data_IF_528984631905
#
_entry.id   IF_528984631905
#
_cell.length_a   1.000
_cell.length_b   1.000
_cell.length_c   1.000
_cell.angle_alpha   90.00
_cell.angle_beta   90.00
_cell.angle_gamma   90.00
#
_symmetry.space_group_name_H-M   'P 1'
#
loop_
_entity.id
_entity.type
_entity.pdbx_description
1 polymer ?
#
# COMPACT_ATOMS: atom_id res chain seq x y z
N UNK A 1 42.48 47.36 0.27
CA UNK A 1 41.41 46.86 -0.68
C UNK A 1 41.58 45.31 -0.68
N UNK A 2 41.05 44.65 0.19
CA UNK A 2 41.65 42.95 0.45
C UNK A 2 40.63 42.44 1.68
N UNK A 3 39.33 43.10 1.91
CA UNK A 3 38.66 41.98 3.31
C UNK A 3 37.45 42.03 2.07
N UNK A 4 36.82 42.64 1.42
CA UNK A 4 35.46 42.61 0.87
C UNK A 4 35.28 40.89 -0.22
N UNK A 5 36.09 40.31 -0.07
CA UNK A 5 36.41 39.25 -1.18
C UNK A 5 36.35 37.72 -1.14
N UNK A 6 36.14 38.12 0.87
CA UNK A 6 35.71 36.91 1.54
C UNK A 6 34.48 36.09 2.29
N UNK A 7 33.67 37.48 2.03
CA UNK A 7 32.11 37.47 2.59
C UNK A 7 31.24 37.04 1.58
N UNK A 8 31.74 37.19 -0.07
CA UNK A 8 30.93 36.60 -1.08
C UNK A 8 30.54 34.99 -0.92
N UNK A 9 31.55 34.44 -0.14
CA UNK A 9 31.75 32.81 -0.80
C UNK A 9 30.83 32.02 0.51
N UNK A 10 30.36 32.96 1.74
CA UNK A 10 29.75 32.69 2.70
C UNK A 10 28.22 32.56 2.76
N UNK A 11 27.64 33.05 1.17
CA UNK A 11 26.40 33.43 0.96
C UNK A 11 25.91 32.59 0.02
N UNK A 12 26.60 32.01 -0.42
CA UNK A 12 26.17 31.10 -1.76
C UNK A 12 25.77 29.19 -0.92
N UNK A 13 26.28 29.12 0.03
CA UNK A 13 26.21 27.81 0.98
C UNK A 13 24.61 27.46 1.74
N UNK A 14 24.07 28.60 1.43
CA UNK A 14 22.55 28.43 2.26
C UNK A 14 21.36 27.90 1.58
N UNK A 15 21.41 27.85 0.15
CA UNK A 15 20.43 27.52 -0.84
C UNK A 15 20.13 26.11 -1.53
N UNK A 16 20.91 25.07 -0.66
CA UNK A 16 20.37 23.41 -0.76
C UNK A 16 19.55 23.37 0.44
N UNK A 17 18.83 23.91 1.23
CA UNK A 17 17.75 22.85 1.96
C UNK A 17 16.25 22.83 1.18
N UNK A 18 16.45 22.16 0.00
CA UNK A 18 14.92 21.80 -0.53
C UNK A 18 14.41 20.88 0.49
N UNK A 19 13.98 21.31 1.17
CA UNK A 19 13.20 20.58 2.50
C UNK A 19 12.06 19.94 1.13
N UNK A 20 12.44 18.68 1.46
CA UNK A 20 11.47 17.13 0.91
C UNK A 20 10.46 17.38 1.54
N UNK A 21 9.48 18.09 1.15
CA UNK A 21 8.28 18.12 1.72
C UNK A 21 7.78 16.58 1.74
N UNK A 22 7.35 16.36 2.75
CA UNK A 22 7.14 15.09 3.23
C UNK A 22 5.53 14.69 2.14
N UNK A 23 6.08 14.07 0.97
CA UNK A 23 4.55 13.74 -0.31
C UNK A 23 3.34 13.41 0.68
N UNK A 24 2.61 14.15 0.07
CA UNK A 24 1.37 14.38 0.73
C UNK A 24 0.40 12.54 0.50
N UNK A 25 0.02 12.01 1.56
CA UNK A 25 -0.32 10.65 1.66
C UNK A 25 -1.62 10.49 0.67
N UNK A 26 -2.26 10.91 -0.48
CA UNK A 26 -2.98 10.96 -1.16
C UNK A 26 -1.86 10.40 -2.75
N UNK A 27 -1.24 11.31 -2.60
CA UNK A 27 -0.24 11.34 -3.87
C UNK A 27 0.97 10.03 -3.84
N UNK A 28 0.95 9.72 -2.32
CA UNK A 28 1.73 8.54 -2.15
C UNK A 28 0.45 7.44 -2.74
N UNK A 29 -0.32 7.07 -1.77
CA UNK A 29 -1.10 6.20 -2.43
C UNK A 29 -1.53 5.59 -3.84
N UNK A 30 -1.31 6.93 -4.44
CA UNK A 30 -1.64 6.63 -5.80
C UNK A 30 -0.63 6.89 -7.18
N UNK A 31 0.45 6.95 -6.05
CA UNK A 31 1.73 6.71 -7.05
C UNK A 31 2.12 5.63 -7.55
N UNK A 32 1.48 4.52 -7.49
CA UNK A 32 1.90 3.18 -7.88
C UNK A 32 0.46 2.22 -7.91
N UNK A 33 0.60 1.13 -8.85
CA UNK A 33 -0.10 -0.34 -8.48
C UNK A 33 0.42 -0.83 -7.28
N UNK A 34 -0.25 -1.72 -5.97
CA UNK A 34 0.19 -1.97 -5.34
C UNK A 34 0.01 -3.41 -5.38
N UNK A 35 0.61 -4.65 -4.48
CA UNK A 35 0.70 -5.63 -4.43
C UNK A 35 0.73 -6.19 -2.90
N UNK A 36 0.16 -7.36 -2.72
CA UNK A 36 0.64 -7.73 -1.00
C UNK A 36 1.99 -8.24 -0.87
N UNK A 37 2.80 -8.03 0.00
CA UNK A 37 4.05 -8.75 0.24
C UNK A 37 3.51 -9.72 0.71
N UNK A 38 4.00 -10.95 0.46
CA UNK A 38 3.90 -12.14 0.45
C UNK A 38 4.39 -12.73 1.89
N UNK A 39 5.57 -12.32 2.12
CA UNK A 39 6.70 -12.83 3.02
C UNK A 39 6.02 -11.67 4.37
N UNK A 40 5.46 -11.15 4.35
CA UNK A 40 5.18 -9.94 5.51
C UNK A 40 3.56 -10.79 5.66
N UNK A 41 2.63 -11.29 4.70
CA UNK A 41 1.13 -11.56 4.72
C UNK A 41 1.49 -13.05 5.83
N UNK A 42 2.63 -13.74 5.15
CA UNK A 42 3.00 -14.81 5.89
C UNK A 42 3.65 -14.91 7.42
N UNK A 43 4.47 -14.03 8.09
CA UNK A 43 4.61 -13.88 9.11
C UNK A 43 3.42 -13.51 10.13
N UNK A 44 2.62 -12.32 9.43
CA UNK A 44 1.60 -11.71 10.11
C UNK A 44 0.48 -13.18 10.10
N UNK A 45 0.59 -14.00 9.60
CA UNK A 45 -0.95 -15.03 9.78
C UNK A 45 -0.20 -16.02 10.55
N UNK A 46 0.90 -16.50 10.67
CA UNK A 46 2.25 -17.25 11.74
C UNK A 46 1.89 -16.83 12.94
N UNK A 47 1.48 -15.84 13.16
CA UNK A 47 1.56 -15.40 14.47
C UNK A 47 0.56 -16.18 15.57
N UNK A 48 -0.09 -16.11 15.07
CA UNK A 48 -1.61 -16.81 15.91
C UNK A 48 -2.32 -17.64 15.64
N UNK A 49 -1.25 -19.07 14.91
CA UNK A 49 -1.44 -20.10 14.46
C UNK A 49 -1.25 -21.36 15.09
N UNK A 50 -1.59 -22.20 15.42
CA UNK A 50 -0.70 -23.58 15.98
C UNK A 50 0.15 -23.98 15.63
N UNK A 51 0.65 -25.37 15.66
CA UNK A 51 2.03 -25.67 15.29
C UNK A 51 1.29 -26.86 14.14
N UNK A 52 0.84 -27.37 14.37
CA UNK A 52 -0.33 -28.10 13.56
C UNK A 52 -0.83 -27.20 12.44
N UNK A 53 -1.72 -26.04 12.71
CA UNK A 53 -2.21 -25.28 12.01
C UNK A 53 -0.77 -24.51 10.68
N UNK A 54 0.15 -24.18 11.24
CA UNK A 54 1.56 -23.96 10.94
C UNK A 54 1.97 -24.47 9.84
N UNK A 55 2.30 -26.37 9.93
CA UNK A 55 2.32 -26.94 9.12
C UNK A 55 2.05 -27.22 8.07
N UNK A 56 0.49 -26.73 7.87
CA UNK A 56 -0.44 -27.03 7.20
C UNK A 56 -0.44 -25.87 6.05
N UNK A 57 -0.09 -24.94 6.87
CA UNK A 57 0.56 -23.34 5.76
C UNK A 57 1.29 -22.90 5.42
N UNK A 58 2.54 -23.78 5.94
CA UNK A 58 3.74 -23.86 5.43
C UNK A 58 3.65 -24.77 4.18
N UNK A 59 3.27 -25.99 4.02
CA UNK A 59 2.83 -27.15 3.06
C UNK A 59 2.06 -25.96 1.74
N UNK A 60 1.11 -25.33 1.79
CA UNK A 60 0.28 -24.40 0.84
C UNK A 60 1.02 -23.56 1.00
N UNK A 61 1.90 -22.82 1.52
CA UNK A 61 2.22 -21.50 0.97
C UNK A 61 2.58 -20.95 0.08
N UNK A 62 3.71 -22.15 -1.38
CA UNK A 62 3.88 -21.93 -2.16
C UNK A 62 2.71 -21.45 -3.30
N UNK A 63 1.72 -21.96 -3.48
CA UNK A 63 0.92 -21.90 -3.78
C UNK A 63 -0.35 -20.70 -4.22
N UNK A 64 0.25 -20.20 -2.52
CA UNK A 64 -0.98 -19.01 -1.79
C UNK A 64 0.27 -17.67 -2.43
N UNK A 65 1.51 -17.79 -2.05
CA UNK A 65 2.15 -16.83 -2.46
C UNK A 65 1.96 -16.72 -4.11
N UNK A 66 1.61 -17.46 -5.43
CA UNK A 66 1.63 -17.24 -6.29
C UNK A 66 0.20 -16.38 -6.60
N UNK A 67 -0.87 -16.93 -6.08
CA UNK A 67 -1.96 -16.10 -5.81
C UNK A 67 -2.12 -14.86 -5.55
N UNK A 68 -1.28 -14.56 -4.22
CA UNK A 68 -1.28 -13.30 -3.60
C UNK A 68 -0.56 -12.44 -4.37
N UNK A 69 0.83 -12.89 -5.12
CA UNK A 69 1.48 -11.77 -5.82
C UNK A 69 0.79 -11.44 -7.65
N UNK A 70 -0.77 -12.09 -7.62
CA UNK A 70 -1.53 -11.98 -8.94
C UNK A 70 -2.52 -10.41 -8.07
N UNK A 71 -2.49 -9.79 -7.30
CA UNK A 71 -3.34 -9.28 -6.52
C UNK A 71 -2.42 -7.57 -7.43
N UNK A 72 -3.56 -7.09 -7.47
CA UNK A 72 -2.90 -5.50 -8.18
C UNK A 72 -4.04 -4.72 -7.61
N UNK A 73 -3.46 -3.56 -6.63
CA UNK A 73 -4.89 -2.86 -6.04
C UNK A 73 -4.49 -1.28 -6.68
N UNK A 74 -5.03 -0.07 -7.58
CA UNK A 74 -4.99 0.83 -7.59
C UNK A 74 -5.38 2.22 -7.19
N UNK A 75 -4.98 2.77 -6.69
CA UNK A 75 -5.75 3.97 -6.06
C UNK A 75 -5.56 5.15 -7.30
N UNK A 76 -6.57 5.58 -7.87
CA UNK A 76 -6.73 6.69 -8.77
C UNK A 76 -6.78 7.78 -7.79
N UNK A 77 -5.94 9.17 -8.36
CA UNK A 77 -6.00 10.85 -7.75
C UNK A 77 -7.69 11.40 -7.93
N UNK A 78 -8.50 10.12 -8.86
CA UNK A 78 -9.34 11.52 -8.30
C UNK A 78 -10.48 10.22 -7.58
N UNK A 79 -10.06 9.33 -7.01
CA UNK A 79 -10.86 8.84 -5.91
C UNK A 79 -11.70 7.27 -5.88
N UNK A 80 -10.99 6.93 -7.44
CA UNK A 80 -11.71 5.34 -7.40
C UNK A 80 -10.72 4.65 -6.94
N UNK A 81 -10.94 3.13 -6.78
CA UNK A 81 -9.72 2.45 -7.03
C UNK A 81 -10.62 1.21 -7.80
N UNK A 82 -9.12 0.38 -7.96
CA UNK A 82 -9.73 -1.14 -8.50
C UNK A 82 -8.84 -2.05 -8.06
N UNK A 83 -9.44 -2.91 -7.65
CA UNK A 83 -8.87 -4.46 -7.08
C UNK A 83 -8.69 -5.65 -8.22
N UNK A 84 -7.55 -5.52 -9.09
CA UNK A 84 -7.79 -7.47 -9.97
C UNK A 84 -7.22 -8.54 -9.13
N UNK A 85 -8.04 -9.34 -8.91
CA UNK A 85 -8.17 -10.85 -7.99
C UNK A 85 -7.83 -11.64 -9.07
N UNK A 86 -7.26 -12.83 -9.30
CA UNK A 86 -7.42 -14.40 -10.03
C UNK A 86 -9.11 -14.37 -10.54
N UNK A 87 -9.86 -14.05 -9.57
CA UNK A 87 -10.74 -14.88 -9.46
C UNK A 87 -12.50 -13.79 -10.22
N UNK A 88 -11.87 -11.95 -10.55
CA UNK A 88 -12.46 -11.13 -10.92
C UNK A 88 -11.79 -9.96 -10.46
N UNK A 89 -12.89 -8.99 -11.02
CA UNK A 89 -12.11 -7.34 -10.32
C UNK A 89 -13.33 -6.43 -9.48
N UNK A 90 -12.74 -6.20 -8.81
CA UNK A 90 -13.82 -5.12 -7.74
C UNK A 90 -13.33 -3.46 -7.87
N UNK A 91 -14.30 -2.73 -8.09
CA UNK A 91 -14.20 -1.32 -8.10
C UNK A 91 -14.98 -0.39 -7.25
N UNK A 92 -14.33 0.86 -7.00
CA UNK A 92 -15.03 1.39 -6.17
C UNK A 92 -14.76 2.94 -5.74
N UNK A 93 -14.69 3.43 -4.59
CA UNK A 93 -14.25 4.92 -4.39
C UNK A 93 -13.25 4.97 -3.27
N UNK A 94 -12.42 5.59 -2.92
CA UNK A 94 -11.59 5.55 -1.56
C UNK A 94 -11.75 7.32 -1.32
N UNK A 95 -11.07 7.18 0.02
CA UNK A 95 -11.10 8.72 0.53
C UNK A 95 -9.92 8.82 1.54
N UNK A 96 -9.02 9.54 2.07
CA UNK A 96 -8.72 10.20 3.37
C UNK A 96 -10.16 10.65 4.23
N UNK A 97 -9.82 10.06 5.25
CA UNK A 97 -10.75 10.67 6.54
C UNK A 97 -10.25 10.84 7.00
N UNK A 98 -9.40 12.01 7.67
CA UNK A 98 -8.89 12.80 8.57
C UNK A 98 -7.13 12.73 7.70
N UNK A 99 -5.68 12.43 8.58
CA UNK A 99 -4.61 12.41 8.08
C UNK A 99 -3.98 10.81 8.15
N UNK A 100 -4.71 9.64 8.48
CA UNK A 100 -4.31 8.63 8.95
C UNK A 100 -5.72 7.28 8.68
N UNK A 101 -6.76 7.62 7.97
CA UNK A 101 -7.77 6.54 7.86
C UNK A 101 -7.79 6.72 6.14
N UNK A 102 -7.60 5.64 5.71
CA UNK A 102 -8.04 4.58 4.02
C UNK A 102 -9.44 4.34 3.90
N UNK A 103 -10.57 4.94 3.62
CA UNK A 103 -12.04 5.16 3.79
C UNK A 103 -12.18 4.15 2.35
N UNK A 104 -12.52 2.53 2.24
CA UNK A 104 -13.09 2.43 0.61
C UNK A 104 -14.74 2.18 0.93
N UNK A 105 -14.60 2.02 -0.21
CA UNK A 105 -16.41 1.67 -0.66
C UNK A 105 -16.65 1.47 -1.60
N UNK A 106 -16.74 -0.12 -2.05
CA UNK A 106 -16.97 -0.90 -3.01
C UNK A 106 -18.00 -0.53 -4.03
N UNK A 107 -17.94 -0.63 -5.34
CA UNK A 107 -19.61 -0.59 -6.31
C UNK A 107 -19.46 -1.76 -6.46
N UNK A 108 -20.33 -2.79 -6.22
CA UNK A 108 -21.14 -3.99 -6.95
C UNK A 108 -22.24 -3.22 -7.75
N UNK A 109 -22.17 -3.81 -8.74
CA UNK A 109 -23.45 -3.33 -9.73
C UNK A 109 -24.76 -4.11 -8.95
N UNK A 110 -25.60 -3.73 -9.36
CA UNK A 110 -27.05 -4.17 -8.29
C UNK A 110 -27.26 -4.54 -6.68
N UNK A 111 -25.71 -4.74 -5.70
CA UNK A 111 -26.14 -4.97 -4.35
C UNK A 111 -26.67 -3.18 -3.73
N UNK A 112 -26.75 -3.76 -2.42
CA UNK A 112 -26.99 -2.52 -1.69
C UNK A 112 -25.36 -2.16 -1.68
N UNK A 113 -25.42 -1.18 -1.33
CA UNK A 113 -23.68 -0.62 -0.69
C UNK A 113 -23.87 -1.04 0.37
N UNK A 114 -22.17 -2.06 0.14
CA UNK A 114 -21.50 -2.35 1.26
C UNK A 114 -21.47 -1.31 2.29
N UNK A 115 -21.02 -1.42 3.65
CA UNK A 115 -20.40 -0.90 4.41
C UNK A 115 -19.15 -0.34 4.18
N UNK A 116 -18.81 1.08 4.21
CA UNK A 116 -17.10 1.09 3.80
C UNK A 116 -16.38 0.45 5.05
N UNK A 117 -15.26 0.52 4.33
CA UNK A 117 -13.98 -0.56 4.85
C UNK A 117 -13.05 0.67 5.30
N UNK A 118 -12.80 0.79 6.23
CA UNK A 118 -11.84 2.08 7.29
C UNK A 118 -10.46 0.95 7.36
N UNK A 119 -9.56 1.87 6.91
CA UNK A 119 -8.01 1.19 7.15
C UNK A 119 -7.42 2.25 8.02
N UNK A 120 -6.60 1.88 9.02
CA UNK A 120 -5.53 2.71 9.50
C UNK A 120 -4.83 3.03 8.55
N UNK A 121 -3.56 4.18 8.33
CA UNK A 121 -2.63 3.44 7.87
C UNK A 121 -1.45 4.27 8.37
N UNK A 122 -0.85 3.04 8.61
CA UNK A 122 0.73 2.53 9.87
C UNK A 122 1.79 3.31 9.35
N UNK A 123 1.77 3.23 8.07
CA UNK A 123 3.03 3.33 7.31
C UNK A 123 2.92 3.45 5.84
N UNK A 124 3.30 4.79 5.11
CA UNK A 124 3.31 4.93 3.90
C UNK A 124 4.46 5.71 3.33
N UNK A 125 5.02 4.98 2.32
CA UNK A 125 6.29 5.78 1.00
C UNK A 125 6.19 5.07 -0.07
N UNK A 126 6.82 5.50 -0.62
CA UNK A 126 7.39 5.22 -2.19
C UNK A 126 7.34 3.81 -2.35
N UNK A 127 7.88 2.55 -1.04
CA UNK A 127 8.09 1.40 -1.52
C UNK A 127 7.65 0.37 -0.81
N UNK A 128 6.72 1.43 0.12
CA UNK A 128 5.55 0.79 1.10
C UNK A 128 4.22 1.14 1.65
N UNK A 129 2.94 0.34 1.41
CA UNK A 129 1.83 0.96 2.49
C UNK A 129 1.37 -0.13 3.30
N UNK A 130 1.55 0.49 4.19
CA UNK A 130 1.20 -0.45 5.67
C UNK A 130 -0.70 -0.35 6.09
N UNK A 131 -1.74 -1.08 5.96
CA UNK A 131 -2.94 -0.92 6.21
C UNK A 131 -2.80 -1.77 7.51
N UNK A 132 -4.12 -1.42 8.48
CA UNK A 132 -4.47 -2.30 9.62
C UNK A 132 -5.96 -1.87 9.53
N UNK A 133 -6.87 -2.55 10.20
CA UNK A 133 -7.95 -2.95 10.40
C UNK A 133 -8.43 -3.98 11.70
N UNK A 134 -9.50 -3.36 12.46
CA UNK A 134 -9.86 -4.29 13.47
C UNK A 134 -10.67 -5.17 13.04
N UNK A 135 -10.45 -6.22 13.01
CA UNK A 135 -11.42 -7.90 12.32
C UNK A 135 -12.22 -7.80 13.27
N UNK A 136 -13.64 -8.98 13.62
CA UNK A 136 -14.33 -9.58 14.24
C UNK A 136 -13.46 -10.12 15.97
N UNK A 137 -13.95 -9.82 16.36
CA UNK A 137 -13.30 -10.27 17.89
C UNK A 137 -11.99 -9.44 18.71
N UNK A 138 -11.73 -8.34 17.75
CA UNK A 138 -10.98 -7.36 18.06
C UNK A 138 -9.39 -7.73 18.15
N UNK A 139 -9.03 -8.93 17.10
CA UNK A 139 -7.89 -8.95 16.42
C UNK A 139 -7.79 -8.10 15.48
N UNK A 140 -6.44 -6.90 15.23
CA UNK A 140 -5.98 -6.63 14.34
C UNK A 140 -5.49 -7.42 12.99
N UNK A 141 -6.04 -7.00 12.41
CA UNK A 141 -5.60 -7.59 10.73
C UNK A 141 -4.59 -6.06 9.97
N UNK A 142 -2.99 -6.30 9.89
CA UNK A 142 -2.13 -6.09 9.42
C UNK A 142 -1.80 -6.26 7.88
N UNK A 143 -1.84 -4.97 6.91
CA UNK A 143 -2.02 -5.49 5.39
C UNK A 143 -0.75 -4.51 5.21
N UNK A 144 0.38 -5.46 4.38
CA UNK A 144 1.74 -5.17 3.82
C UNK A 144 1.51 -4.78 2.18
N UNK A 145 1.81 -3.65 1.73
CA UNK A 145 1.52 -3.34 0.10
C UNK A 145 2.67 -3.11 -0.10
N UNK A 146 3.36 -3.63 -0.91
CA UNK A 146 4.37 -2.57 -1.90
C UNK A 146 4.05 -3.35 -3.32
N UNK A 147 4.83 -1.94 -4.09
CA UNK A 147 4.27 -1.28 -5.61
C UNK A 147 4.38 -2.61 -6.46
N UNK A 148 3.60 -3.24 -6.83
CA UNK A 148 3.69 -3.88 -7.99
C UNK A 148 4.81 -3.80 -8.86
N UNK A 149 5.58 -4.59 -9.01
CA UNK A 149 7.06 -4.73 -10.30
C UNK A 149 6.72 -4.43 -11.35
N UNK A 150 6.61 -3.52 -12.23
CA UNK A 150 5.85 -3.36 -13.84
C UNK A 150 6.40 -4.51 -14.36
N UNK A 151 7.69 -5.19 -14.40
CA UNK A 151 8.44 -6.14 -15.21
C UNK A 151 7.74 -7.89 -15.21
N UNK A 152 5.96 -7.72 -14.51
CA UNK A 152 5.45 -8.69 -14.87
C UNK A 152 3.87 -8.81 -15.72
N UNK A 153 4.10 -7.63 -16.79
CA UNK A 153 2.86 -7.18 -17.30
C UNK A 153 3.31 -7.41 -18.77
N UNK A 154 3.93 -7.92 -18.93
CA UNK A 154 4.48 -7.79 -20.49
C UNK A 154 4.91 -9.58 -21.22
N UNK A 155 4.45 -10.70 -19.83
CA UNK A 155 4.30 -11.98 -20.68
C UNK A 155 3.50 -12.60 -20.93
N UNK A 156 1.93 -11.99 -20.69
CA UNK A 156 1.07 -12.67 -20.78
C UNK A 156 0.34 -12.24 -21.68
N UNK A 157 0.69 -11.15 -23.18
CA UNK A 157 0.15 -11.04 -24.06
C UNK A 157 0.54 -11.72 -25.45
N UNK A 158 0.93 -12.64 -25.05
CA UNK A 158 0.89 -13.39 -26.47
C UNK A 158 0.19 -14.38 -26.88
#
# INVERSE_FOLDING_TARGET
>A
MRKSLLYMFFLLASLFFTACKPSDPKTLISSHTWTFDAEAMKEEMLKNVTEEEKQIMESMWPMMVQTIKTYRISYNADGTYEVKAPMGKEEGTWELVGDNVLRQTASIEGAKALEPLDFTIEEINANKLVLAREAEQGKKIRMVLVPASSSETEQNAE
#
